data_IF_853877015123
#
_entry.id   IF_853877015123
#
_cell.length_a   1.000
_cell.length_b   1.000
_cell.length_c   1.000
_cell.angle_alpha   90.00
_cell.angle_beta   90.00
_cell.angle_gamma   90.00
#
_symmetry.space_group_name_H-M   'P 1'
#
loop_
_entity.id
_entity.type
_entity.pdbx_description
1 polymer ?
#
# COMPACT_ATOMS: atom_id res chain seq x y z
N UNK A 1 3.71 -22.41 21.26
CA UNK A 1 2.94 -21.54 20.24
C UNK A 1 4.01 -21.52 19.21
N UNK A 2 3.86 -21.66 18.09
CA UNK A 2 4.90 -21.41 17.14
C UNK A 2 5.61 -19.79 16.38
N UNK A 3 6.63 -19.30 15.99
CA UNK A 3 6.98 -17.74 15.93
C UNK A 3 5.43 -17.56 14.37
N UNK A 4 5.67 -17.86 13.66
CA UNK A 4 4.59 -18.02 12.52
C UNK A 4 3.15 -16.94 13.21
N UNK A 5 2.49 -17.76 14.19
CA UNK A 5 1.26 -17.99 14.90
C UNK A 5 1.45 -16.16 15.45
N UNK A 6 2.57 -15.74 16.43
CA UNK A 6 2.73 -14.58 16.92
C UNK A 6 2.78 -13.33 16.02
N UNK A 7 3.67 -13.67 14.67
CA UNK A 7 3.95 -12.72 13.51
C UNK A 7 2.36 -12.64 12.75
N UNK A 8 1.74 -13.49 12.60
CA UNK A 8 0.35 -13.14 12.04
C UNK A 8 -0.51 -12.76 13.04
N UNK A 9 -0.33 -12.69 14.22
CA UNK A 9 -1.49 -12.25 14.89
C UNK A 9 -1.22 -10.32 15.06
N UNK A 10 -0.24 -10.57 15.04
CA UNK A 10 0.69 -8.97 15.61
C UNK A 10 0.19 -8.06 13.74
N UNK A 11 0.76 -8.64 12.80
CA UNK A 11 0.30 -8.64 11.63
C UNK A 11 -1.51 -8.23 11.57
N UNK A 12 -2.02 -8.78 12.18
CA UNK A 12 -3.60 -8.82 11.84
C UNK A 12 -4.10 -7.99 12.74
N UNK A 13 -3.84 -7.62 14.18
CA UNK A 13 -3.93 -6.37 14.74
C UNK A 13 -3.21 -5.03 14.07
N UNK A 14 -2.05 -5.16 14.22
CA UNK A 14 -1.41 -3.51 13.19
C UNK A 14 -2.61 -3.62 12.09
N UNK A 15 -3.05 -4.59 11.36
CA UNK A 15 -3.88 -4.14 9.65
C UNK A 15 -4.91 -3.54 9.93
N UNK A 16 -5.72 -4.07 11.74
CA UNK A 16 -7.23 -3.83 12.10
C UNK A 16 -7.21 -2.33 12.33
N UNK A 17 -5.76 -1.68 12.86
CA UNK A 17 -5.71 -0.86 13.61
C UNK A 17 -5.75 0.61 12.19
N UNK A 18 -5.09 -0.13 11.48
CA UNK A 18 -4.69 0.96 10.19
C UNK A 18 -6.23 1.21 9.74
N UNK A 19 -7.13 0.07 9.05
CA UNK A 19 -7.88 0.21 8.72
C UNK A 19 -9.10 0.77 8.87
N UNK A 20 -9.04 0.47 10.63
CA UNK A 20 -9.74 1.94 11.73
C UNK A 20 -9.49 3.28 11.71
N UNK A 21 -7.98 3.40 11.23
CA UNK A 21 -7.77 4.50 11.15
C UNK A 21 -8.00 5.71 9.71
N UNK A 22 -7.72 5.06 8.94
CA UNK A 22 -8.05 5.23 7.54
C UNK A 22 -9.74 5.04 7.28
N UNK A 23 -10.07 4.33 7.84
CA UNK A 23 -11.19 4.42 7.31
C UNK A 23 -12.33 5.32 7.86
N UNK A 24 -12.10 5.34 9.09
CA UNK A 24 -12.55 6.84 9.75
C UNK A 24 -12.52 8.23 9.39
N UNK A 25 -11.13 8.50 8.72
CA UNK A 25 -10.54 9.84 8.10
C UNK A 25 -11.05 9.67 6.71
N UNK A 26 -11.22 8.93 6.15
CA UNK A 26 -11.14 8.45 4.76
C UNK A 26 -12.32 8.01 3.92
N UNK A 27 -13.07 7.42 4.74
CA UNK A 27 -14.50 6.35 3.98
C UNK A 27 -15.51 6.59 5.26
N UNK A 28 -15.45 7.72 5.99
CA UNK A 28 -16.57 7.74 6.90
C UNK A 28 -16.69 6.45 8.00
N UNK A 29 -15.99 5.97 7.95
CA UNK A 29 -16.26 4.62 9.09
C UNK A 29 -16.56 2.87 8.23
N UNK A 30 -16.70 2.98 7.01
CA UNK A 30 -16.96 2.19 5.70
C UNK A 30 -15.55 1.35 6.01
N UNK A 31 -15.01 0.39 5.88
CA UNK A 31 -14.37 -0.71 6.23
C UNK A 31 -13.03 -0.53 4.72
N UNK A 32 -12.25 0.01 4.49
CA UNK A 32 -11.50 -0.30 3.73
C UNK A 32 -10.62 -1.75 2.98
N UNK A 33 -10.56 -1.82 1.77
CA UNK A 33 -9.94 -3.14 1.61
C UNK A 33 -8.52 -2.66 0.92
N UNK A 34 -7.83 -3.29 0.53
CA UNK A 34 -6.43 -3.81 0.43
C UNK A 34 -6.10 -2.60 -0.84
N UNK A 35 -6.95 -2.90 -1.94
CA UNK A 35 -6.96 -1.97 -3.08
C UNK A 35 -7.07 -0.90 -2.60
N UNK A 36 -8.54 -0.08 -1.66
CA UNK A 36 -8.59 1.11 -0.80
C UNK A 36 -7.51 1.83 -0.44
N UNK A 37 -6.74 1.04 -0.02
CA UNK A 37 -5.48 1.48 1.03
C UNK A 37 -4.37 1.89 -0.23
N UNK A 38 -4.20 1.11 -0.90
CA UNK A 38 -2.83 1.07 -2.36
C UNK A 38 -3.21 2.31 -2.91
N UNK A 39 -4.73 2.64 -2.99
CA UNK A 39 -4.81 3.81 -3.54
C UNK A 39 -4.82 4.85 -3.01
N UNK A 40 -5.01 5.16 -1.16
CA UNK A 40 -4.37 6.41 -0.70
C UNK A 40 -3.11 6.32 -0.70
N UNK A 41 -2.60 5.20 -0.56
CA UNK A 41 -0.80 5.50 -1.03
C UNK A 41 -0.30 5.95 -2.23
N UNK A 42 -1.16 5.72 -3.46
CA UNK A 42 -0.73 6.12 -4.11
C UNK A 42 -0.95 7.63 -4.65
N UNK A 43 -2.13 8.26 -4.29
CA UNK A 43 -2.23 9.54 -3.69
C UNK A 43 -1.59 10.26 -3.09
N UNK A 44 -0.86 9.40 -1.83
CA UNK A 44 0.08 10.23 -0.97
C UNK A 44 1.42 10.63 -1.71
N UNK A 45 1.90 9.50 -2.90
CA UNK A 45 3.06 9.51 -3.44
C UNK A 45 2.93 10.40 -4.81
N UNK A 46 1.58 10.65 -5.34
CA UNK A 46 1.74 11.82 -6.40
C UNK A 46 1.67 12.99 -5.75
N UNK A 47 0.96 13.43 -4.38
CA UNK A 47 1.15 14.98 -3.90
C UNK A 47 -0.15 15.59 -4.34
N UNK A 48 -0.79 15.49 -5.01
CA UNK A 48 -1.82 16.32 -6.44
C UNK A 48 -3.61 15.68 -5.43
N UNK A 49 -3.51 15.81 -4.02
CA UNK A 49 -4.76 15.31 -3.02
C UNK A 49 -5.33 16.66 -3.74
N UNK A 50 -5.68 17.39 -4.55
CA UNK A 50 -7.01 18.58 -5.40
C UNK A 50 -7.42 17.76 -6.31
N UNK A 51 -6.74 17.33 -6.79
CA UNK A 51 -6.75 17.27 -8.18
C UNK A 51 -8.05 15.57 -8.44
N UNK A 52 -9.17 16.07 -9.11
CA UNK A 52 -9.75 15.63 -9.12
C UNK A 52 -9.84 13.84 -10.57
N UNK A 53 -9.26 13.15 -9.53
CA UNK A 53 -8.88 11.79 -10.70
C UNK A 53 -10.16 11.63 -11.74
N UNK A 54 -9.78 10.42 -12.66
CA UNK A 54 -9.87 10.39 -13.94
C UNK A 54 -10.52 8.99 -13.09
N UNK A 55 -11.58 7.89 -13.75
CA UNK A 55 -11.73 6.54 -13.69
C UNK A 55 -10.76 6.04 -13.68
N UNK A 56 -10.41 5.79 -14.96
CA UNK A 56 -8.77 5.31 -15.70
C UNK A 56 -7.19 5.46 -14.50
N UNK A 57 -7.31 6.74 -14.29
CA UNK A 57 -6.19 7.20 -13.34
C UNK A 57 -6.23 6.52 -12.12
N UNK A 58 -7.25 5.71 -11.80
CA UNK A 58 -7.41 4.88 -10.02
C UNK A 58 -6.41 3.63 -10.18
N UNK A 59 -6.58 2.91 -11.27
CA UNK A 59 -5.67 1.84 -11.56
C UNK A 59 -4.42 2.19 -11.46
N UNK A 60 -3.76 3.42 -11.97
CA UNK A 60 -3.01 3.90 -12.39
C UNK A 60 -1.66 4.28 -10.25
N UNK A 61 -2.71 4.50 -9.57
CA UNK A 61 -2.77 5.05 -8.56
C UNK A 61 -2.34 4.27 -7.94
N UNK A 62 -3.22 3.06 -7.96
CA UNK A 62 -3.19 1.58 -7.34
C UNK A 62 -1.73 1.22 -7.22
N UNK A 63 -1.62 1.34 -8.90
CA UNK A 63 -0.07 0.79 -9.31
C UNK A 63 0.94 1.38 -8.38
N UNK A 64 1.35 2.60 -8.69
CA UNK A 64 1.93 3.19 -7.90
C UNK A 64 2.11 2.66 -6.20
N UNK A 65 1.01 2.69 -6.01
CA UNK A 65 1.22 2.13 -4.31
C UNK A 65 1.51 0.79 -4.19
N UNK A 66 1.45 0.09 -4.54
CA UNK A 66 1.81 -1.30 -5.36
C UNK A 66 3.73 -0.85 -5.05
N UNK A 67 3.99 0.10 -6.17
CA UNK A 67 5.21 0.55 -6.30
C UNK A 67 6.09 0.51 -5.32
N UNK A 68 5.46 1.52 -4.69
CA UNK A 68 6.21 2.24 -3.52
C UNK A 68 6.32 1.16 -2.12
N UNK A 69 5.15 0.65 -1.86
CA UNK A 69 4.80 -0.51 -1.02
C UNK A 69 5.77 -1.40 -1.03
N UNK A 70 6.12 -1.62 -1.85
CA UNK A 70 7.49 -3.39 -2.12
C UNK A 70 8.97 -2.80 -2.87
N UNK A 71 8.77 -1.65 -2.95
CA UNK A 71 10.42 -0.86 -3.21
C UNK A 71 11.28 -1.35 -1.15
N UNK A 72 10.97 -1.41 -0.76
CA UNK A 72 12.09 -2.17 0.68
C UNK A 72 12.10 -3.03 0.29
N UNK A 73 11.43 -3.61 -0.11
CA UNK A 73 11.37 -5.54 -0.08
C UNK A 73 12.34 -5.64 -1.64
N UNK A 74 12.40 -5.02 -2.29
CA UNK A 74 13.67 -5.23 -3.76
C UNK A 74 12.92 -5.66 -4.70
N UNK A 75 11.30 -5.03 -4.96
CA UNK A 75 10.97 -5.94 -6.00
C UNK A 75 10.50 -4.36 -7.27
N UNK A 76 10.83 -3.38 -6.74
CA UNK A 76 10.41 -2.08 -7.72
C UNK A 76 11.59 -1.31 -7.50
N UNK A 77 12.05 -0.18 -7.96
CA UNK A 77 12.94 0.97 -7.72
C UNK A 77 12.28 2.01 -8.23
N UNK A 78 12.14 2.63 -7.34
CA UNK A 78 11.71 4.13 -8.24
C UNK A 78 12.72 5.20 -9.18
N UNK A 79 12.09 5.18 -10.12
CA UNK A 79 12.82 5.50 -11.56
C UNK A 79 13.32 7.12 -11.77
N UNK A 80 11.80 7.78 -11.98
CA UNK A 80 12.13 9.11 -12.34
C UNK A 80 10.53 9.71 -12.28
N UNK A 81 10.11 11.02 -12.40
CA UNK A 81 8.36 11.78 -12.01
C UNK A 81 8.91 12.12 -13.68
N UNK A 82 7.47 11.78 -14.21
CA UNK A 82 7.46 12.12 -16.20
C UNK A 82 6.79 13.88 -15.67
N UNK A 83 6.63 14.34 -16.90
CA UNK A 83 6.20 15.76 -16.86
C UNK A 83 5.37 16.39 -16.21
N UNK A 84 4.10 15.21 -16.30
CA UNK A 84 2.48 15.36 -15.59
C UNK A 84 3.25 15.36 -13.86
N UNK A 85 4.51 14.90 -13.58
CA UNK A 85 4.54 15.00 -11.79
C UNK A 85 4.10 13.29 -11.80
N UNK A 86 4.19 12.38 -13.00
CA UNK A 86 3.78 10.34 -11.96
C UNK A 86 4.81 10.32 -12.01
N UNK A 87 5.09 9.27 -10.92
CA UNK A 87 6.50 8.51 -10.54
C UNK A 87 6.29 7.46 -11.53
N UNK A 88 7.48 6.71 -12.03
CA UNK A 88 8.01 5.60 -12.69
C UNK A 88 9.02 4.79 -11.59
N UNK A 89 8.40 3.55 -11.71
CA UNK A 89 9.20 2.23 -11.37
C UNK A 89 9.43 1.44 -12.25
N UNK A 90 10.84 1.25 -12.28
CA UNK A 90 11.46 -0.05 -12.51
C UNK A 90 11.12 -1.65 -12.00
N UNK A 91 10.64 -1.94 -12.47
CA UNK A 91 10.62 -3.65 -12.07
C UNK A 91 12.46 -4.50 -11.85
N UNK A 92 12.47 -4.50 -10.44
CA UNK A 92 13.56 -5.17 -10.68
C UNK A 92 13.60 -6.57 -10.32
N UNK A 93 12.49 -7.39 -9.67
CA UNK A 93 12.75 -8.90 -9.66
C UNK A 93 11.03 -9.00 -9.15
N UNK A 94 10.67 -10.19 -10.18
CA UNK A 94 9.43 -10.70 -10.49
C UNK A 94 8.66 -10.98 -9.14
N UNK A 95 7.43 -10.61 -8.14
CA UNK A 95 7.39 -11.38 -7.26
C UNK A 95 6.57 -13.06 -7.33
N UNK A 96 7.38 -13.53 -6.42
CA UNK A 96 7.39 -15.05 -6.53
C UNK A 96 5.75 -15.48 -6.44
N UNK A 97 5.73 -16.96 -7.08
CA UNK A 97 4.10 -17.80 -7.47
C UNK A 97 3.76 -17.37 -5.99
N UNK A 98 2.91 -17.14 -5.19
CA UNK A 98 2.08 -17.19 -4.06
C UNK A 98 0.79 -17.39 -4.42
N UNK A 99 0.17 -18.39 -3.13
CA UNK A 99 -1.27 -18.39 -3.01
C UNK A 99 -2.02 -17.46 -2.94
N UNK A 100 -3.00 -16.82 -2.71
CA UNK A 100 -4.17 -15.88 -2.94
C UNK A 100 -3.48 -15.29 -2.02
N UNK A 101 -3.46 -16.41 -0.35
CA UNK A 101 -3.85 -16.32 1.05
C UNK A 101 -2.14 -15.21 1.42
N UNK A 102 -1.44 -15.84 0.71
CA UNK A 102 -0.17 -15.30 1.06
C UNK A 102 0.11 -13.90 -0.06
N UNK A 103 0.13 -13.63 -1.11
CA UNK A 103 -0.24 -12.40 -1.07
C UNK A 103 -0.48 -11.57 -0.63
N UNK A 104 -1.95 -11.55 -0.43
CA UNK A 104 -2.45 -10.87 0.77
C UNK A 104 -1.77 -10.26 2.47
N UNK A 105 -1.06 -11.53 2.52
CA UNK A 105 -0.22 -11.74 3.90
C UNK A 105 0.96 -10.47 3.42
N UNK A 106 1.51 -10.81 2.82
CA UNK A 106 2.92 -9.86 1.57
C UNK A 106 2.38 -8.46 1.53
N UNK A 107 1.16 -8.06 1.03
CA UNK A 107 0.61 -6.49 0.92
C UNK A 107 0.29 -6.03 2.30
N UNK A 108 -0.45 -6.70 2.75
CA UNK A 108 -0.98 -6.04 4.48
C UNK A 108 0.73 -5.64 5.18
N UNK A 109 1.62 -6.48 4.83
CA UNK A 109 2.79 -6.30 6.04
C UNK A 109 3.58 -4.90 5.01
N UNK A 110 3.51 -5.24 3.60
CA UNK A 110 4.08 -3.59 3.06
C UNK A 110 3.44 -2.45 3.61
N UNK A 111 2.45 -2.74 3.62
CA UNK A 111 0.90 -1.47 3.48
C UNK A 111 1.27 -1.01 5.47
N UNK A 112 1.30 -1.68 6.13
CA UNK A 112 1.58 -1.53 7.72
C UNK A 112 3.12 -1.15 8.00
N UNK A 113 3.75 -1.08 7.01
CA UNK A 113 5.36 -0.90 7.34
C UNK A 113 5.19 0.76 6.57
N UNK A 114 4.77 0.53 5.26
CA UNK A 114 4.39 2.11 4.89
C UNK A 114 4.30 3.23 5.69
N UNK A 115 2.79 3.21 6.32
CA UNK A 115 1.80 3.56 7.52
C UNK A 115 2.95 3.92 8.68
N UNK A 116 3.81 2.77 9.12
CA UNK A 116 4.50 3.12 10.59
C UNK A 116 5.83 3.60 10.40
N UNK A 117 6.38 3.65 8.88
CA UNK A 117 7.91 4.46 8.95
C UNK A 117 7.33 5.93 8.70
N UNK A 118 6.42 6.38 8.51
CA UNK A 118 5.77 7.72 7.90
C UNK A 118 4.79 8.24 9.30
N UNK A 119 4.86 7.23 10.45
CA UNK A 119 4.40 7.73 11.77
C UNK A 119 2.67 7.79 11.07
N UNK A 120 2.19 7.96 10.25
CA UNK A 120 0.96 7.95 10.12
C UNK A 120 -0.06 6.53 11.36
N UNK A 121 0.62 5.77 12.07
CA UNK A 121 -0.32 4.79 12.94
C UNK A 121 0.89 4.06 13.71
N UNK A 122 0.73 3.80 14.68
CA UNK A 122 1.04 3.73 15.77
C UNK A 122 1.00 1.44 16.14
#
# INVERSE_FOLDING_TARGET
MQKSQIRDQKLKDRWDNLITVLSDRFSRGQPLEIEGVLYLVGLQELGQVHRKMKKDENVNLIHIGICTVLEPYGYYRFDFFDEEGWPHFELLEMLPVLKPGEQSILMKEALVEYFLKRELIQ
#
